data_IF_480270375270
#
_entry.id   IF_480270375270
#
_cell.length_a   1.000
_cell.length_b   1.000
_cell.length_c   1.000
_cell.angle_alpha   90.00
_cell.angle_beta   90.00
_cell.angle_gamma   90.00
#
_symmetry.space_group_name_H-M   'P 1'
#
loop_
_entity.id
_entity.type
_entity.pdbx_description
1 polymer ?
#
# COMPACT_ATOMS: atom_id res chain seq x y z
N UNK A 1 29.61 -15.27 18.18
CA UNK A 1 28.58 -14.88 17.29
C UNK A 1 27.26 -14.47 18.04
N UNK A 2 26.18 -13.46 17.82
CA UNK A 2 25.13 -13.33 18.61
C UNK A 2 24.21 -12.65 17.29
N UNK A 3 23.41 -13.06 17.19
CA UNK A 3 22.32 -13.05 15.59
C UNK A 3 21.19 -12.29 16.12
N UNK A 4 20.86 -11.27 15.71
CA UNK A 4 19.58 -10.49 15.48
C UNK A 4 18.46 -10.97 14.33
N UNK A 5 17.49 -11.76 15.21
CA UNK A 5 16.70 -12.14 14.35
C UNK A 5 15.12 -11.83 14.04
N UNK A 6 14.32 -10.94 13.14
CA UNK A 6 13.39 -10.93 13.16
C UNK A 6 12.15 -12.45 12.65
N UNK A 7 10.73 -11.93 13.33
CA UNK A 7 10.39 -12.95 13.43
C UNK A 7 8.83 -12.80 14.28
N UNK A 8 7.65 -12.80 13.42
CA UNK A 8 6.09 -12.32 13.53
C UNK A 8 6.65 -10.98 14.05
N UNK A 9 7.07 -9.66 13.45
CA UNK A 9 7.27 -8.17 14.04
C UNK A 9 8.25 -7.94 15.39
N UNK A 10 8.56 -8.58 15.65
CA UNK A 10 9.60 -9.40 16.86
C UNK A 10 11.29 -9.61 17.03
N UNK A 11 11.92 -8.48 17.53
CA UNK A 11 13.12 -8.94 17.78
C UNK A 11 13.79 -10.45 18.69
N UNK A 12 14.44 -11.51 18.21
CA UNK A 12 15.62 -11.96 19.14
C UNK A 12 16.63 -12.08 18.51
N UNK A 13 17.36 -11.96 20.33
CA UNK A 13 18.76 -12.42 20.19
C UNK A 13 19.02 -13.13 20.11
N UNK A 14 19.94 -14.37 19.32
CA UNK A 14 19.94 -15.81 19.35
C UNK A 14 21.60 -15.77 19.33
N UNK A 15 21.74 -16.32 20.73
CA UNK A 15 23.74 -16.86 20.52
C UNK A 15 23.60 -17.61 20.28
N UNK A 16 24.64 -17.65 19.41
CA UNK A 16 24.93 -19.03 18.04
C UNK A 16 26.40 -19.10 18.12
N UNK A 17 26.75 -19.04 19.67
CA UNK A 17 28.28 -19.41 19.89
C UNK A 17 29.23 -19.30 19.07
N UNK A 18 30.27 -19.89 18.54
CA UNK A 18 31.17 -20.08 17.29
C UNK A 18 30.89 -19.86 15.55
N UNK A 19 29.09 -20.14 15.78
CA UNK A 19 28.24 -20.17 14.47
C UNK A 19 28.18 -21.72 13.23
N UNK A 20 29.05 -22.70 14.06
CA UNK A 20 28.49 -24.03 13.54
C UNK A 20 27.42 -24.42 13.17
N UNK A 21 26.55 -24.21 14.50
CA UNK A 21 25.22 -24.40 13.82
C UNK A 21 24.80 -23.76 12.40
N UNK A 22 23.52 -24.89 12.00
CA UNK A 22 23.05 -24.04 10.63
C UNK A 22 22.09 -23.74 10.68
N UNK A 23 21.97 -22.83 9.29
CA UNK A 23 20.58 -21.70 9.34
C UNK A 23 19.36 -22.68 10.05
N UNK A 24 18.59 -24.07 9.72
CA UNK A 24 18.11 -24.35 10.25
C UNK A 24 17.81 -24.58 11.76
N UNK A 25 18.67 -24.55 12.78
CA UNK A 25 18.92 -24.43 13.69
C UNK A 25 18.52 -23.21 14.20
N UNK A 26 19.29 -22.12 13.47
CA UNK A 26 18.64 -20.82 13.88
C UNK A 26 17.35 -20.65 13.85
N UNK A 27 16.32 -21.13 12.52
CA UNK A 27 14.80 -20.91 12.47
C UNK A 27 14.15 -21.41 13.97
N UNK A 28 14.47 -23.09 14.11
CA UNK A 28 14.41 -23.77 15.31
C UNK A 28 14.45 -23.10 16.82
N UNK A 29 15.50 -22.32 17.06
CA UNK A 29 16.07 -22.02 18.07
C UNK A 29 14.93 -20.47 18.01
N UNK A 30 15.11 -19.67 17.15
CA UNK A 30 14.07 -18.79 17.46
C UNK A 30 12.84 -18.58 17.59
N UNK A 31 11.93 -19.82 16.83
CA UNK A 31 10.66 -20.28 17.31
C UNK A 31 10.45 -20.59 18.35
N UNK A 32 11.62 -21.47 19.33
CA UNK A 32 11.45 -22.07 20.13
C UNK A 32 11.47 -20.86 21.72
N UNK A 33 12.45 -19.80 21.19
CA UNK A 33 12.62 -18.83 21.86
C UNK A 33 11.08 -17.77 22.24
N UNK A 34 10.19 -17.96 20.90
CA UNK A 34 9.09 -17.07 20.71
C UNK A 34 7.79 -17.42 21.85
N UNK A 35 8.03 -18.89 22.09
CA UNK A 35 7.05 -19.26 23.01
C UNK A 35 6.26 -19.74 22.16
N UNK A 36 6.19 -20.18 20.34
CA UNK A 36 5.24 -20.23 19.89
C UNK A 36 5.50 -22.18 19.85
N UNK A 37 4.70 -22.51 20.69
CA UNK A 37 5.00 -24.20 20.96
C UNK A 37 3.32 -24.39 20.89
N UNK A 38 2.38 -23.84 20.27
CA UNK A 38 1.21 -24.29 19.71
C UNK A 38 1.08 -24.12 17.99
N UNK A 39 2.43 -23.93 17.81
CA UNK A 39 2.45 -23.97 15.88
C UNK A 39 3.46 -25.24 15.70
N UNK A 40 2.88 -26.46 15.24
CA UNK A 40 3.44 -27.29 14.35
C UNK A 40 4.12 -26.71 13.46
N UNK A 41 5.04 -26.21 12.72
CA UNK A 41 5.31 -25.66 11.71
C UNK A 41 6.69 -26.41 11.65
N UNK A 42 7.11 -27.11 10.36
CA UNK A 42 8.17 -27.48 9.95
C UNK A 42 9.30 -26.56 9.01
N UNK A 43 10.50 -26.65 9.61
CA UNK A 43 11.55 -25.85 8.69
C UNK A 43 11.04 -25.88 7.26
N UNK A 44 10.56 -26.65 6.92
CA UNK A 44 9.77 -26.64 5.29
C UNK A 44 9.13 -25.44 5.13
N UNK A 45 8.19 -24.70 5.92
CA UNK A 45 7.59 -23.53 5.62
C UNK A 45 8.03 -22.15 6.00
N UNK A 46 9.07 -22.49 6.68
CA UNK A 46 9.90 -21.15 7.05
C UNK A 46 11.24 -20.77 6.73
N UNK A 47 11.49 -19.42 5.58
CA UNK A 47 12.85 -19.23 5.32
C UNK A 47 13.17 -18.19 6.09
N UNK A 48 14.33 -18.32 6.20
CA UNK A 48 15.79 -17.18 6.71
C UNK A 48 16.03 -16.21 5.53
N UNK A 49 15.99 -15.12 5.57
CA UNK A 49 16.49 -14.31 4.71
C UNK A 49 17.17 -12.95 5.24
N UNK A 50 18.08 -12.68 4.74
CA UNK A 50 19.36 -11.73 4.95
C UNK A 50 18.52 -10.20 4.70
N UNK A 51 18.33 -9.23 5.79
CA UNK A 51 17.33 -8.22 6.52
C UNK A 51 17.60 -7.06 5.21
N UNK A 52 19.23 -7.16 4.84
CA UNK A 52 19.77 -6.29 3.91
C UNK A 52 20.02 -7.49 2.80
N UNK A 53 18.87 -6.49 1.79
CA UNK A 53 19.52 -7.60 0.14
C UNK A 53 18.63 -8.54 -0.08
N UNK A 54 18.10 -8.99 0.82
CA UNK A 54 16.71 -9.81 0.71
C UNK A 54 17.55 -11.37 0.10
N UNK A 55 18.58 -11.84 0.46
CA UNK A 55 18.95 -12.90 -0.04
C UNK A 55 18.81 -14.18 0.73
N UNK A 56 18.33 -15.53 0.04
CA UNK A 56 18.17 -16.32 0.52
C UNK A 56 18.78 -17.14 1.37
N UNK A 57 18.79 -17.64 2.94
CA UNK A 57 20.07 -18.53 2.92
C UNK A 57 18.97 -19.86 3.21
N UNK A 58 19.90 -21.13 2.73
CA UNK A 58 19.87 -22.01 2.88
C UNK A 58 20.09 -22.78 4.49
N UNK A 59 18.80 -23.42 4.57
CA UNK A 59 18.91 -23.95 5.64
C UNK A 59 19.84 -25.50 6.22
N UNK A 60 20.32 -26.01 5.07
CA UNK A 60 21.63 -26.66 5.41
C UNK A 60 23.10 -26.08 5.72
N UNK A 61 23.09 -24.35 5.26
CA UNK A 61 24.51 -24.15 5.98
C UNK A 61 24.86 -23.53 7.01
N UNK A 62 25.68 -23.30 7.35
CA UNK A 62 26.49 -23.50 8.71
C UNK A 62 26.22 -21.62 8.81
N UNK A 63 26.15 -21.40 10.13
CA UNK A 63 25.70 -19.59 10.18
C UNK A 63 27.29 -18.84 9.67
N UNK A 64 28.46 -19.40 10.54
CA UNK A 64 29.20 -18.98 10.17
C UNK A 64 30.13 -18.71 8.81
N UNK A 65 29.79 -19.33 7.97
CA UNK A 65 29.82 -19.73 6.37
C UNK A 65 29.27 -18.75 5.22
N UNK A 66 27.74 -17.90 6.33
CA UNK A 66 27.09 -16.91 5.37
C UNK A 66 26.40 -15.91 5.96
N UNK A 67 26.53 -16.02 7.21
CA UNK A 67 26.53 -14.51 7.99
C UNK A 67 27.40 -14.25 9.44
N UNK A 68 27.48 -13.13 9.59
CA UNK A 68 28.16 -12.37 10.50
C UNK A 68 27.58 -11.80 11.91
N UNK A 69 28.14 -11.70 12.93
CA UNK A 69 27.99 -11.02 14.11
C UNK A 69 27.15 -9.65 14.04
N UNK A 70 27.18 -9.18 12.98
CA UNK A 70 26.24 -7.39 12.48
C UNK A 70 25.18 -7.96 11.38
N UNK A 71 25.01 -9.20 11.22
CA UNK A 71 23.88 -9.45 10.22
C UNK A 71 22.56 -9.46 10.62
N UNK A 72 21.25 -9.23 10.17
CA UNK A 72 20.05 -9.03 10.74
C UNK A 72 19.37 -10.03 9.70
N UNK A 73 18.97 -11.03 10.58
CA UNK A 73 18.05 -12.56 9.65
C UNK A 73 16.77 -12.39 9.56
N UNK A 74 15.80 -12.49 9.00
CA UNK A 74 14.26 -12.19 9.01
C UNK A 74 13.80 -13.72 8.51
N UNK A 75 12.71 -14.22 9.23
CA UNK A 75 12.45 -15.14 8.94
C UNK A 75 10.81 -15.36 8.27
N UNK A 76 10.65 -15.71 7.35
CA UNK A 76 9.27 -15.55 6.24
C UNK A 76 8.44 -16.86 6.19
N UNK A 77 7.42 -16.82 5.87
CA UNK A 77 7.18 -18.14 5.35
C UNK A 77 7.09 -18.31 3.30
N UNK A 78 7.42 -19.85 3.37
CA UNK A 78 7.99 -20.23 2.01
C UNK A 78 6.41 -20.05 1.19
N UNK A 79 6.82 -18.99 0.27
CA UNK A 79 5.61 -18.45 -0.78
C UNK A 79 5.29 -17.36 -0.80
N UNK A 80 5.62 -16.09 0.45
CA UNK A 80 5.92 -15.28 0.17
C UNK A 80 6.74 -14.28 -0.64
N UNK A 81 6.25 -14.28 -2.04
CA UNK A 81 6.87 -13.31 -2.76
C UNK A 81 7.44 -11.64 -2.15
N UNK A 82 8.30 -12.21 -2.08
CA UNK A 82 8.76 -10.31 -1.71
C UNK A 82 9.79 -9.50 -2.88
N UNK A 83 8.69 -8.72 -3.71
CA UNK A 83 9.46 -7.65 -5.00
C UNK A 83 10.77 -6.95 -4.14
N UNK A 84 11.57 -6.96 -4.21
CA UNK A 84 12.70 -5.93 -4.06
C UNK A 84 12.14 -4.79 -3.22
N UNK A 85 12.60 -5.00 -2.26
CA UNK A 85 12.35 -3.41 -1.43
C UNK A 85 13.15 -2.71 -0.94
N UNK A 86 13.19 -1.38 -1.19
CA UNK A 86 14.02 -0.58 -0.35
C UNK A 86 13.73 -0.66 0.87
N UNK A 87 14.66 -0.68 1.57
CA UNK A 87 14.51 -0.78 3.55
C UNK A 87 14.48 1.15 3.61
N UNK A 88 13.01 1.02 4.71
CA UNK A 88 13.06 1.71 5.67
C UNK A 88 13.47 1.64 7.05
N UNK A 89 14.22 2.68 7.64
CA UNK A 89 14.50 2.52 8.62
C UNK A 89 14.20 1.63 10.12
N UNK A 90 12.98 1.36 10.00
CA UNK A 90 12.30 0.46 10.71
C UNK A 90 11.55 -0.91 10.61
N UNK A 91 11.44 -1.16 9.48
CA UNK A 91 11.29 -2.51 8.77
C UNK A 91 10.01 -2.78 9.14
N UNK A 92 8.70 -3.26 9.44
CA UNK A 92 7.74 -3.22 9.94
C UNK A 92 7.47 -3.53 9.06
N UNK A 93 7.13 -4.43 8.42
CA UNK A 93 5.77 -5.92 7.61
C UNK A 93 5.36 -6.14 8.10
N UNK A 94 4.09 -5.12 8.41
CA UNK A 94 2.28 -5.48 8.77
C UNK A 94 2.14 -6.31 7.58
N UNK A 95 2.76 -6.51 6.47
CA UNK A 95 1.93 -7.82 5.52
C UNK A 95 0.53 -8.66 6.20
N UNK A 96 -0.20 -8.57 6.31
CA UNK A 96 -1.54 -9.74 6.09
C UNK A 96 -0.79 -10.27 4.27
N UNK A 97 -1.03 -11.10 4.17
CA UNK A 97 0.00 -12.15 2.69
C UNK A 97 -1.78 -12.58 2.03
N UNK A 98 -2.71 -11.72 1.50
CA UNK A 98 -4.02 -12.15 1.02
C UNK A 98 -3.52 -13.15 -0.02
N UNK A 99 -4.29 -14.05 0.33
CA UNK A 99 -4.18 -15.43 -0.56
C UNK A 99 -5.05 -14.83 -2.10
N UNK A 100 -4.23 -15.18 -3.02
CA UNK A 100 -4.82 -15.07 -4.62
C UNK A 100 -5.77 -15.92 -4.32
N UNK A 101 -6.63 -15.75 -4.20
CA UNK A 101 -7.78 -16.89 -4.11
C UNK A 101 -8.42 -16.89 -5.79
N UNK A 102 -8.14 -17.68 -6.42
CA UNK A 102 -8.69 -18.17 -7.91
C UNK A 102 -10.05 -18.78 -7.88
N UNK A 103 -10.88 -17.88 -8.64
CA UNK A 103 -12.30 -18.44 -9.03
C UNK A 103 -13.29 -17.40 -8.55
N UNK A 104 -13.77 -16.41 -9.26
CA UNK A 104 -14.86 -15.43 -9.18
C UNK A 104 -15.01 -14.57 -8.42
N UNK A 105 -13.93 -13.83 -8.78
CA UNK A 105 -13.92 -12.15 -7.50
C UNK A 105 -15.22 -11.89 -8.47
N UNK A 106 -16.42 -11.83 -7.03
CA UNK A 106 -17.91 -10.95 -7.07
C UNK A 106 -16.86 -9.35 -7.01
N UNK A 107 -17.91 -8.94 -8.31
CA UNK A 107 -17.46 -7.40 -8.28
C UNK A 107 -18.92 -6.70 -7.62
N UNK A 108 -18.40 -5.52 -7.32
CA UNK A 108 -19.64 -4.40 -6.58
C UNK A 108 -19.63 -3.32 -7.69
N UNK A 109 -20.72 -2.98 -8.06
CA UNK A 109 -20.62 -1.63 -8.73
C UNK A 109 -20.94 -0.41 -8.08
N UNK A 110 -19.81 0.53 -8.36
CA UNK A 110 -19.59 1.95 -7.71
C UNK A 110 -20.70 2.78 -8.62
N UNK A 111 -21.37 3.55 -8.05
CA UNK A 111 -22.34 4.52 -8.77
C UNK A 111 -22.24 6.01 -8.06
N UNK A 112 -21.42 5.75 -6.75
CA UNK A 112 -21.03 6.93 -6.13
C UNK A 112 -21.74 7.30 -4.93
N UNK A 113 -23.10 6.28 -5.22
CA UNK A 113 -24.32 7.06 -4.21
C UNK A 113 -24.92 5.95 -2.57
N UNK A 114 -24.46 4.41 -3.78
CA UNK A 114 -25.12 3.14 -2.75
C UNK A 114 -23.74 2.57 -2.12
N UNK A 115 -22.64 2.78 -2.00
CA UNK A 115 -21.77 2.07 -1.68
C UNK A 115 -22.22 1.93 0.42
N UNK A 116 -22.39 0.47 0.49
CA UNK A 116 -22.90 0.45 1.77
C UNK A 116 -21.31 0.18 2.72
N UNK A 117 -21.57 0.53 4.36
CA UNK A 117 -20.35 0.33 5.35
C UNK A 117 -20.14 -1.46 5.05
N UNK A 118 -21.08 -2.09 5.07
CA UNK A 118 -20.84 -3.78 5.10
C UNK A 118 -19.89 -3.68 3.31
N UNK A 119 -20.37 -3.22 2.48
CA UNK A 119 -19.39 -3.69 1.33
C UNK A 119 -17.99 -2.76 1.52
N UNK A 120 -18.15 -1.76 2.03
CA UNK A 120 -16.78 -0.79 1.89
C UNK A 120 -15.67 -2.11 2.99
N UNK A 121 -16.53 -2.39 4.38
CA UNK A 121 -16.12 -3.81 5.05
C UNK A 121 -15.14 -4.78 4.48
N UNK A 122 -15.94 -4.98 3.20
CA UNK A 122 -15.59 -6.32 2.33
C UNK A 122 -14.62 -6.09 1.46
N UNK A 123 -14.82 -4.93 0.81
CA UNK A 123 -14.05 -4.43 0.04
C UNK A 123 -12.18 -4.34 0.61
N UNK A 124 -12.30 -3.69 1.66
CA UNK A 124 -11.03 -3.62 2.78
C UNK A 124 -10.25 -4.54 2.99
N UNK A 125 -10.95 -5.80 3.86
CA UNK A 125 -11.08 -7.07 3.63
C UNK A 125 -10.35 -8.14 2.25
N UNK A 126 -10.29 -7.45 1.07
CA UNK A 126 -9.94 -7.76 -0.35
C UNK A 126 -11.24 -8.98 -1.25
N UNK A 127 -12.42 -8.80 -0.50
CA UNK A 127 -13.06 -9.88 -0.98
C UNK A 127 -13.63 -10.22 -2.27
N UNK A 128 -13.54 -8.13 -2.54
CA UNK A 128 -14.79 -7.70 -3.62
C UNK A 128 -13.96 -7.29 -4.41
N UNK A 129 -13.85 -6.86 -5.70
CA UNK A 129 -13.19 -6.24 -6.69
C UNK A 129 -14.48 -4.75 -7.00
N UNK A 130 -13.76 -3.97 -7.79
CA UNK A 130 -14.85 -2.86 -8.06
C UNK A 130 -15.21 -3.07 -9.58
N UNK A 131 -16.00 -2.41 -9.99
CA UNK A 131 -16.71 -1.96 -11.43
C UNK A 131 -17.40 -0.72 -11.69
N UNK A 132 -17.17 0.05 -12.28
CA UNK A 132 -18.56 1.37 -12.09
C UNK A 132 -19.64 1.02 -13.07
N UNK A 133 -20.87 1.68 -12.41
CA UNK A 133 -21.88 1.50 -12.94
C UNK A 133 -21.54 2.90 -14.38
N UNK A 134 -22.37 1.83 -15.71
CA UNK A 134 -22.39 3.14 -17.43
C UNK A 134 -22.86 4.35 -16.54
N UNK A 135 -23.99 4.64 -15.75
CA UNK A 135 -24.20 5.79 -15.32
C UNK A 135 -23.74 6.59 -14.85
N UNK A 136 -22.45 6.17 -13.78
CA UNK A 136 -21.24 6.68 -13.23
C UNK A 136 -19.72 7.09 -14.26
N UNK A 137 -19.95 6.40 -15.26
CA UNK A 137 -19.07 6.92 -16.83
C UNK A 137 -19.71 7.62 -17.24
N UNK A 138 -20.72 7.68 -17.47
CA UNK A 138 -21.25 8.84 -18.34
C UNK A 138 -21.19 10.26 -17.59
N UNK A 139 -22.06 9.88 -16.34
CA UNK A 139 -21.79 11.57 -15.38
C UNK A 139 -19.97 12.21 -15.16
N UNK A 140 -19.13 11.24 -15.26
CA UNK A 140 -18.06 11.40 -15.32
C UNK A 140 -17.65 12.04 -16.59
N UNK A 141 -17.92 11.73 -17.54
CA UNK A 141 -17.50 11.90 -19.01
C UNK A 141 -18.66 13.76 -19.16
N UNK A 142 -19.77 13.17 -18.21
CA UNK A 142 -20.47 14.68 -18.62
C UNK A 142 -19.57 15.73 -17.68
N UNK A 143 -18.99 15.41 -16.20
CA UNK A 143 -18.18 16.67 -16.05
C UNK A 143 -17.35 16.88 -16.22
N UNK A 144 -16.27 16.10 -16.87
CA UNK A 144 -14.93 16.48 -17.65
C UNK A 144 -15.12 17.43 -18.74
N UNK A 145 -16.85 17.10 -19.44
CA UNK A 145 -16.78 18.39 -20.58
C UNK A 145 -16.99 19.35 -20.17
N UNK A 146 -17.54 20.04 -19.32
CA UNK A 146 -17.94 21.06 -18.37
C UNK A 146 -16.53 21.56 -17.92
N UNK A 147 -15.32 20.67 -17.54
CA UNK A 147 -14.36 21.36 -17.04
C UNK A 147 -13.39 21.96 -18.46
N UNK A 148 -13.51 20.77 -19.81
CA UNK A 148 -12.61 21.12 -20.26
C UNK A 148 -12.92 22.34 -20.98
N UNK A 149 -14.67 22.67 -21.12
CA UNK A 149 -15.10 23.99 -21.56
C UNK A 149 -14.75 25.49 -20.85
N UNK A 150 -14.75 25.15 -19.79
CA UNK A 150 -13.99 26.03 -18.39
C UNK A 150 -12.73 26.58 -18.86
N UNK A 151 -11.93 25.20 -19.56
CA UNK A 151 -10.31 26.03 -19.80
C UNK A 151 -10.36 26.79 -20.95
N UNK A 152 -11.16 25.84 -21.56
CA UNK A 152 -11.22 26.34 -23.40
C UNK A 152 -11.53 27.79 -23.40
N UNK A 153 -12.28 28.35 -22.48
CA UNK A 153 -12.98 29.70 -22.31
C UNK A 153 -12.05 30.57 -21.02
N UNK A 154 -10.88 30.09 -20.76
CA UNK A 154 -10.65 30.63 -20.03
C UNK A 154 -11.30 31.07 -18.53
N UNK A 155 -12.19 30.83 -17.90
CA UNK A 155 -13.18 31.01 -17.35
C UNK A 155 -12.17 30.79 -15.81
N UNK A 156 -12.35 31.85 -15.13
CA UNK A 156 -11.91 32.11 -13.25
C UNK A 156 -12.37 30.93 -12.29
N UNK A 157 -11.78 29.78 -12.39
CA UNK A 157 -12.75 28.89 -11.64
C UNK A 157 -11.07 28.10 -10.19
N UNK A 158 -11.42 28.21 -9.53
CA UNK A 158 -10.65 28.01 -8.17
C UNK A 158 -9.73 26.77 -8.50
N UNK A 159 -8.86 26.27 -8.35
CA UNK A 159 -8.14 25.04 -8.41
C UNK A 159 -8.03 24.64 -9.65
N UNK A 160 -8.42 25.35 -10.87
CA UNK A 160 -8.48 24.86 -12.05
C UNK A 160 -7.42 25.95 -12.88
N UNK A 161 -8.09 27.29 -12.95
CA UNK A 161 -7.87 28.33 -13.60
C UNK A 161 -7.15 29.42 -12.51
N UNK A 162 -6.87 28.88 -11.61
CA UNK A 162 -6.34 29.64 -10.02
C UNK A 162 -5.38 28.98 -9.43
N UNK A 163 -5.06 29.84 -8.61
CA UNK A 163 -3.65 29.31 -7.59
C UNK A 163 -4.68 28.41 -6.04
N UNK A 164 -4.42 27.88 -4.78
CA UNK A 164 -4.99 27.00 -3.87
C UNK A 164 -4.77 27.89 -2.69
N UNK A 165 -5.92 27.85 -1.77
CA UNK A 165 -5.31 28.62 -0.38
C UNK A 165 -4.92 29.80 -0.78
N UNK A 166 -4.16 30.31 0.09
CA UNK A 166 -4.12 31.49 0.15
C UNK A 166 -3.45 32.44 -1.32
N UNK A 167 -3.49 31.64 -2.57
CA UNK A 167 -3.57 32.17 -3.82
C UNK A 167 -4.80 31.64 -4.36
N UNK A 168 -5.68 31.38 -4.11
CA UNK A 168 -7.12 31.79 -4.93
C UNK A 168 -6.99 32.69 -5.56
N UNK A 169 -6.82 33.58 -5.40
CA UNK A 169 -7.21 34.82 -6.08
C UNK A 169 -6.03 34.70 -7.24
N UNK A 170 -4.84 34.22 -7.46
CA UNK A 170 -3.76 34.30 -8.33
C UNK A 170 -4.27 33.33 -9.91
N UNK A 171 -4.27 34.17 -11.22
CA UNK A 171 -4.74 33.37 -12.33
C UNK A 171 -3.72 32.69 -12.39
N UNK A 172 -3.80 31.45 -13.10
CA UNK A 172 -2.82 30.74 -13.53
C UNK A 172 -2.94 30.43 -15.17
N UNK A 173 -1.30 31.03 -15.93
CA UNK A 173 -1.85 30.97 -17.16
C UNK A 173 -1.55 29.20 -17.83
N UNK A 174 -2.72 28.90 -18.90
CA UNK A 174 -3.07 27.92 -19.67
C UNK A 174 -1.90 26.91 -19.56
N UNK A 175 -0.56 27.17 -19.77
CA UNK A 175 0.63 26.69 -19.79
C UNK A 175 1.58 26.25 -19.17
N UNK A 176 0.96 26.78 -17.72
CA UNK A 176 1.61 26.25 -16.14
C UNK A 176 0.71 25.65 -15.51
N UNK A 177 -1.02 24.89 -16.16
CA UNK A 177 -1.52 24.57 -15.30
C UNK A 177 -1.14 22.99 -14.80
N UNK A 178 -0.81 22.18 -15.73
CA UNK A 178 -0.20 20.98 -15.49
C UNK A 178 1.54 20.85 -14.60
N UNK A 179 1.82 21.90 -14.41
CA UNK A 179 2.89 21.76 -13.24
C UNK A 179 2.60 22.22 -12.25
N UNK A 180 1.45 23.41 -11.96
CA UNK A 180 0.04 23.49 -11.28
C UNK A 180 -0.23 22.50 -10.55
N UNK A 181 -0.87 21.30 -11.23
CA UNK A 181 -0.94 19.99 -10.47
C UNK A 181 -0.01 19.16 -9.97
N UNK A 182 1.09 19.02 -10.48
CA UNK A 182 2.28 18.44 -10.19
C UNK A 182 2.34 19.19 -8.61
N UNK A 183 2.86 20.47 -8.79
CA UNK A 183 3.22 20.83 -7.31
C UNK A 183 2.21 20.73 -6.37
N UNK A 184 0.78 20.86 -6.78
CA UNK A 184 0.10 20.67 -5.68
C UNK A 184 0.01 19.16 -5.28
N UNK A 185 0.35 18.39 -5.57
CA UNK A 185 0.23 16.48 -5.06
C UNK A 185 1.72 16.53 -4.61
N UNK A 186 2.99 17.01 -4.56
CA UNK A 186 4.08 17.57 -4.01
C UNK A 186 4.45 18.38 -2.90
N UNK A 187 3.60 19.66 -2.61
CA UNK A 187 3.61 20.11 -1.55
C UNK A 187 2.26 19.59 -0.36
N UNK A 188 1.62 18.95 -1.21
CA UNK A 188 0.44 17.80 -0.39
C UNK A 188 1.40 16.68 0.49
N UNK A 189 1.89 16.35 0.01
CA UNK A 189 2.71 14.88 0.16
C UNK A 189 3.32 14.70 1.47
N UNK A 190 2.71 15.52 2.51
CA UNK A 190 3.41 15.85 3.67
C UNK A 190 3.43 15.34 4.86
N UNK A 191 2.65 14.03 4.93
CA UNK A 191 1.87 13.07 5.56
C UNK A 191 3.22 12.40 6.46
N UNK A 192 3.37 11.86 7.42
CA UNK A 192 4.30 11.36 8.44
C UNK A 192 3.66 10.47 8.81
N UNK A 193 4.92 9.68 9.69
CA UNK A 193 4.28 8.22 11.09
C UNK A 193 3.95 6.78 10.22
N UNK A 194 3.47 6.09 10.90
CA UNK A 194 3.37 4.28 10.10
C UNK A 194 2.47 4.47 8.89
N UNK A 195 2.31 3.91 7.90
CA UNK A 195 1.56 3.86 6.91
C UNK A 195 0.34 3.06 7.74
N UNK A 196 -1.21 3.80 7.06
CA UNK A 196 -2.31 2.50 7.24
C UNK A 196 -2.41 0.98 6.52
N UNK A 197 -2.86 0.32 7.70
CA UNK A 197 -2.93 -0.98 7.55
C UNK A 197 -3.38 -1.28 6.01
N UNK A 198 -3.27 -2.34 5.05
CA UNK A 198 -3.59 -2.91 3.89
C UNK A 198 -5.19 -2.91 3.66
N UNK A 199 -5.85 -3.26 5.27
CA UNK A 199 -7.06 -2.76 5.07
C UNK A 199 -7.77 -1.41 5.07
N UNK A 200 -7.27 -0.50 5.68
CA UNK A 200 -7.67 0.84 5.95
C UNK A 200 -7.61 1.49 4.58
N UNK A 201 -6.18 0.94 3.73
CA UNK A 201 -5.62 1.95 2.72
C UNK A 201 -6.36 1.59 1.46
N UNK A 202 -7.18 -0.09 1.34
CA UNK A 202 -8.13 -0.63 0.78
C UNK A 202 -9.31 0.41 1.07
N UNK A 203 -9.98 0.29 1.85
CA UNK A 203 -11.37 1.69 2.23
C UNK A 203 -10.89 2.65 1.66
N UNK A 204 -10.40 3.16 2.39
CA UNK A 204 -10.17 5.06 1.74
C UNK A 204 -10.13 4.83 0.14
N UNK A 205 -9.39 3.78 -0.58
CA UNK A 205 -9.66 4.11 -2.33
C UNK A 205 -10.41 3.74 -2.90
N UNK A 206 -11.48 2.99 -2.04
CA UNK A 206 -12.25 2.55 -2.85
C UNK A 206 -13.51 3.55 -2.22
N UNK A 207 -13.47 4.30 -0.91
CA UNK A 207 -14.11 5.84 -0.75
C UNK A 207 -13.57 6.74 -1.70
N UNK A 208 -12.66 6.87 -2.34
CA UNK A 208 -12.11 7.91 -3.05
C UNK A 208 -12.46 7.43 -4.65
N UNK A 209 -12.48 6.55 -5.14
CA UNK A 209 -13.22 5.83 -6.12
C UNK A 209 -14.79 5.75 -6.19
N UNK A 210 -15.61 5.68 -5.52
CA UNK A 210 -17.10 5.88 -4.96
C UNK A 210 -17.45 7.27 -4.92
N UNK A 211 -16.44 8.20 -4.52
CA UNK A 211 -16.98 10.23 -4.45
C UNK A 211 -16.94 10.03 -5.67
N UNK A 212 -15.25 9.93 -6.48
CA UNK A 212 -14.96 10.19 -7.80
C UNK A 212 -16.03 10.04 -9.52
N UNK A 213 -16.33 8.25 -9.09
CA UNK A 213 -17.80 8.14 -9.26
C UNK A 213 -18.94 8.68 -9.47
N UNK A 214 -19.09 9.78 -8.96
CA UNK A 214 -20.23 10.34 -9.05
C UNK A 214 -20.46 11.65 -10.05
N UNK A 215 -19.21 11.70 -10.44
CA UNK A 215 -19.23 12.85 -11.68
C UNK A 215 -19.53 14.22 -11.46
N UNK A 216 -18.87 14.56 -10.04
CA UNK A 216 -18.65 16.22 -9.65
C UNK A 216 -17.40 16.55 -9.25
N UNK A 217 -16.14 15.67 -9.99
CA UNK A 217 -14.91 16.53 -9.64
C UNK A 217 -14.38 16.87 -10.98
N UNK A 218 -14.48 16.84 -12.14
CA UNK A 218 -14.26 16.72 -13.19
C UNK A 218 -12.68 15.89 -13.70
N UNK A 219 -12.91 14.41 -12.76
CA UNK A 219 -11.54 13.63 -13.42
C UNK A 219 -12.22 13.00 -14.86
N UNK A 220 -10.93 13.10 -15.12
CA UNK A 220 -11.18 11.74 -16.87
C UNK A 220 -11.34 10.56 -16.10
N UNK A 221 -12.44 10.11 -17.16
CA UNK A 221 -12.91 8.83 -17.14
C UNK A 221 -11.76 7.71 -17.42
N UNK A 222 -10.02 7.97 -18.48
CA UNK A 222 -9.21 7.31 -18.24
C UNK A 222 -8.90 6.90 -16.92
N UNK A 223 -8.10 8.27 -16.27
CA UNK A 223 -7.57 8.32 -14.99
C UNK A 223 -8.64 7.56 -13.97
N UNK A 224 -10.09 7.37 -13.66
CA UNK A 224 -10.69 7.24 -12.59
C UNK A 224 -11.02 5.42 -13.24
N UNK A 225 -10.52 4.92 -14.42
CA UNK A 225 -10.30 3.43 -14.75
C UNK A 225 -9.28 3.05 -14.34
N UNK A 226 -8.29 3.79 -14.55
CA UNK A 226 -6.90 3.42 -13.83
C UNK A 226 -6.61 3.53 -11.94
N UNK A 227 -7.59 3.94 -11.73
CA UNK A 227 -7.71 3.66 -10.19
C UNK A 227 -8.18 2.35 -10.08
N UNK A 228 -9.68 2.35 -10.45
CA UNK A 228 -10.14 0.89 -10.49
C UNK A 228 -9.33 -0.26 -11.05
N UNK A 229 -8.76 -0.54 -12.26
CA UNK A 229 -7.75 -1.01 -12.05
C UNK A 229 -6.43 -1.50 -11.35
N UNK A 230 -5.58 -0.73 -10.28
CA UNK A 230 -4.73 -0.07 -9.19
C UNK A 230 -5.32 -1.12 -8.20
N UNK A 231 -6.57 -0.41 -7.92
CA UNK A 231 -7.59 -1.58 -6.64
C UNK A 231 -8.03 -2.57 -6.58
N UNK A 232 -8.25 -3.15 -7.91
CA UNK A 232 -8.60 -4.79 -8.27
C UNK A 232 -7.08 -5.42 -8.61
N UNK A 233 -5.94 -4.84 -8.56
CA UNK A 233 -4.59 -5.64 -8.56
C UNK A 233 -4.19 -5.78 -7.39
N UNK A 234 -4.34 -4.94 -6.42
CA UNK A 234 -4.31 -4.42 -5.03
C UNK A 234 -2.79 -3.90 -5.11
N UNK A 235 -2.71 -2.85 -6.28
CA UNK A 235 -1.82 -1.76 -6.33
C UNK A 235 -1.97 -1.00 -5.59
N UNK A 236 -2.10 -0.81 -4.10
CA UNK A 236 -2.33 0.38 -2.80
C UNK A 236 -1.37 1.14 -2.76
N UNK A 237 -1.40 2.52 -2.51
CA UNK A 237 -0.78 3.49 -2.43
C UNK A 237 -0.27 3.15 -0.98
N UNK A 238 0.97 3.63 -0.41
CA UNK A 238 1.59 3.93 0.89
C UNK A 238 1.06 5.45 1.36
N UNK A 239 0.08 5.16 2.79
CA UNK A 239 -0.38 6.45 3.04
C UNK A 239 0.11 7.07 4.22
N UNK A 240 0.67 7.54 4.84
CA UNK A 240 1.13 7.77 6.52
C UNK A 240 -0.08 8.51 7.25
N UNK A 241 0.05 7.80 8.12
CA UNK A 241 -1.48 8.16 9.23
C UNK A 241 -1.57 9.53 9.50
N UNK A 242 -0.13 9.98 9.86
CA UNK A 242 -0.57 11.40 10.15
C UNK A 242 -0.26 12.51 9.42
N UNK A 243 -0.88 13.89 9.32
CA UNK A 243 -0.14 14.86 8.57
C UNK A 243 -2.02 15.75 8.12
N UNK A 244 -3.00 14.99 7.85
CA UNK A 244 -3.92 15.70 7.37
C UNK A 244 -4.13 16.23 8.88
N UNK A 245 -5.40 17.56 8.83
CA UNK A 245 -5.98 17.72 10.08
C UNK A 245 -7.57 17.80 9.98
N UNK A 246 -7.77 17.08 8.83
CA UNK A 246 -9.33 16.78 8.19
C UNK A 246 -10.33 18.12 8.20
N UNK A 247 -9.57 18.45 6.65
CA UNK A 247 -10.24 19.85 6.46
C UNK A 247 -11.72 19.91 6.42
N UNK A 248 -11.83 21.20 7.13
CA UNK A 248 -13.31 21.64 7.65
C UNK A 248 -13.96 22.42 6.73
N UNK A 249 -15.01 21.78 6.07
CA UNK A 249 -16.16 22.49 5.46
C UNK A 249 -17.23 22.50 6.27
#
# INVERSE_FOLDING_TARGET
MRLSVRFNGKWFVVPCGEGENSIKWLIEETVRRSKAEKLHFTAKALEAVLAQGGGKLDPKDAINQVLNDSDFVRLSAVGAHVENGHTSPDGTLDGEVMEKSQDHAQFVELDGCSLSTETLVALGKGKLKIKLTEESEQNVNKSRGLLDDIVRENKVVYGVTTGFGMFASVVIPPEKLKQLQVNLIRSHAAGVGHPLSVKHTRMLFALRINILAKGYSGISLKTLRQLVAAFNESCLPWVPEQGTVGGKR
#
